data_IF_613790577288
#
_entry.id   IF_613790577288
#
_cell.length_a   1.000
_cell.length_b   1.000
_cell.length_c   1.000
_cell.angle_alpha   90.00
_cell.angle_beta   90.00
_cell.angle_gamma   90.00
#
_symmetry.space_group_name_H-M   'P 1'
#
loop_
_entity.id
_entity.type
_entity.pdbx_description
1 polymer ?
#
# COMPACT_ATOMS: atom_id res chain seq x y z
N UNK A 1 -0.94 -25.34 20.19
CA UNK A 1 0.04 -24.76 19.26
C UNK A 1 0.31 -23.38 20.08
N UNK A 2 1.37 -23.06 20.60
CA UNK A 2 1.50 -21.48 21.22
C UNK A 2 1.28 -20.33 19.78
N UNK A 3 0.67 -19.33 20.02
CA UNK A 3 0.46 -18.43 19.05
C UNK A 3 1.57 -17.64 18.43
N UNK A 4 2.77 -17.49 19.59
CA UNK A 4 3.79 -16.97 18.59
C UNK A 4 4.61 -18.58 17.62
N UNK A 5 4.31 -19.55 17.67
CA UNK A 5 4.68 -20.31 16.86
C UNK A 5 4.01 -20.41 15.18
N UNK A 6 2.39 -19.82 15.54
CA UNK A 6 1.55 -19.79 14.44
C UNK A 6 2.44 -18.45 13.41
N UNK A 7 2.56 -17.46 14.23
CA UNK A 7 2.85 -16.41 13.38
C UNK A 7 4.39 -16.44 13.27
N UNK A 8 5.09 -17.40 13.85
CA UNK A 8 6.73 -17.91 13.42
C UNK A 8 6.57 -18.96 12.33
N UNK A 9 5.58 -19.50 12.03
CA UNK A 9 5.22 -20.29 11.31
C UNK A 9 5.16 -19.82 10.14
N UNK A 10 4.03 -18.70 10.01
CA UNK A 10 3.70 -18.07 8.79
C UNK A 10 4.72 -17.03 8.14
N UNK A 11 5.83 -17.19 9.02
CA UNK A 11 7.02 -16.47 8.52
C UNK A 11 8.21 -17.51 8.33
N UNK A 12 8.31 -18.97 8.99
CA UNK A 12 9.29 -20.12 8.63
C UNK A 12 9.43 -20.74 7.51
N UNK A 13 8.83 -20.67 6.59
CA UNK A 13 8.80 -21.23 5.20
C UNK A 13 9.55 -21.04 4.18
N UNK A 14 10.43 -19.89 4.84
CA UNK A 14 11.29 -19.53 3.89
C UNK A 14 12.66 -20.16 3.79
N UNK A 15 13.09 -20.82 4.52
CA UNK A 15 14.60 -21.73 4.88
C UNK A 15 14.30 -22.74 4.70
N UNK A 16 14.85 -23.25 3.63
CA UNK A 16 15.54 -24.68 3.60
C UNK A 16 14.87 -25.50 2.09
N UNK A 17 15.39 -25.80 1.01
CA UNK A 17 15.82 -26.31 0.30
C UNK A 17 16.04 -26.10 -1.40
N UNK A 18 17.49 -25.99 -1.67
CA UNK A 18 17.59 -26.03 -3.12
C UNK A 18 17.20 -26.83 -4.02
N UNK A 19 15.84 -26.81 -4.75
CA UNK A 19 15.95 -27.57 -6.11
C UNK A 19 16.11 -26.56 -7.27
N UNK A 20 16.81 -27.05 -8.07
CA UNK A 20 17.21 -26.49 -9.16
C UNK A 20 16.34 -26.79 -9.84
N UNK A 21 15.21 -25.68 -10.13
CA UNK A 21 14.08 -25.69 -11.57
C UNK A 21 14.78 -24.42 -12.55
N UNK A 22 14.35 -25.09 -14.27
CA UNK A 22 15.01 -23.84 -15.08
C UNK A 22 14.32 -22.79 -14.60
N UNK A 23 14.89 -21.85 -14.73
CA UNK A 23 14.89 -20.51 -15.25
C UNK A 23 14.05 -20.15 -15.81
N UNK A 24 12.82 -19.63 -16.26
CA UNK A 24 12.24 -18.65 -16.55
C UNK A 24 12.68 -16.92 -15.70
N UNK A 25 13.47 -16.58 -15.73
CA UNK A 25 14.08 -15.81 -15.01
C UNK A 25 13.17 -14.23 -14.95
N UNK A 26 11.88 -14.14 -14.38
CA UNK A 26 11.24 -12.62 -13.83
C UNK A 26 12.22 -12.85 -11.99
N UNK A 27 13.25 -12.18 -11.70
CA UNK A 27 14.10 -11.50 -10.53
C UNK A 27 15.19 -11.23 -10.93
N UNK A 28 15.39 -11.01 -12.10
CA UNK A 28 16.95 -10.17 -11.96
C UNK A 28 16.83 -9.10 -11.11
N UNK A 29 17.52 -9.21 -10.06
CA UNK A 29 18.06 -7.77 -9.13
C UNK A 29 18.89 -7.03 -10.13
N UNK A 30 18.31 -6.56 -11.03
CA UNK A 30 19.07 -5.34 -12.24
C UNK A 30 20.00 -4.50 -11.12
N UNK A 31 21.04 -4.73 -10.57
CA UNK A 31 22.13 -3.77 -9.40
C UNK A 31 22.26 -2.88 -10.34
N UNK A 32 21.44 -1.53 -10.77
CA UNK A 32 22.04 -0.55 -11.13
C UNK A 32 23.64 0.20 -10.38
N UNK A 33 24.55 -0.41 -11.15
CA UNK A 33 25.84 0.47 -10.42
C UNK A 33 26.32 1.47 -11.04
N UNK A 34 25.63 2.93 -10.12
CA UNK A 34 25.85 4.08 -9.99
C UNK A 34 27.17 4.60 -10.51
N UNK A 35 27.53 4.22 -11.79
CA UNK A 35 28.56 5.28 -12.37
C UNK A 35 28.17 6.41 -12.48
N UNK A 36 28.96 7.56 -11.67
CA UNK A 36 29.45 8.67 -12.04
C UNK A 36 29.41 9.16 -13.25
N UNK A 37 28.24 8.88 -14.20
CA UNK A 37 28.20 9.65 -15.53
C UNK A 37 28.10 11.28 -15.57
N UNK A 38 29.07 11.87 -15.65
CA UNK A 38 28.71 13.05 -16.48
C UNK A 38 27.43 13.25 -17.52
N UNK A 39 26.40 14.27 -16.99
CA UNK A 39 25.68 14.39 -18.33
C UNK A 39 25.96 14.70 -19.24
N UNK A 40 26.57 13.71 -20.17
CA UNK A 40 25.99 14.50 -21.45
C UNK A 40 25.10 15.25 -22.05
N UNK A 41 24.66 16.58 -22.79
CA UNK A 41 24.18 17.41 -22.56
C UNK A 41 23.61 16.86 -24.11
N UNK A 42 22.52 15.84 -24.16
CA UNK A 42 21.80 15.32 -25.02
C UNK A 42 20.52 16.29 -25.68
N UNK A 43 20.04 16.35 -26.59
CA UNK A 43 18.96 18.07 -26.72
C UNK A 43 18.28 16.64 -25.92
N UNK A 44 17.46 17.52 -25.22
CA UNK A 44 16.76 17.13 -24.10
C UNK A 44 15.38 16.05 -24.73
N UNK A 45 15.75 14.44 -24.35
CA UNK A 45 14.38 13.79 -24.35
C UNK A 45 13.59 14.31 -22.86
N UNK A 46 12.45 14.68 -23.12
CA UNK A 46 11.19 15.27 -22.49
C UNK A 46 10.69 13.52 -22.10
N UNK A 47 10.74 13.91 -20.59
CA UNK A 47 9.29 12.84 -20.15
C UNK A 47 7.87 13.28 -19.13
N UNK A 48 6.86 12.56 -19.64
CA UNK A 48 5.82 13.27 -18.57
C UNK A 48 5.40 12.23 -17.75
N UNK A 49 5.23 12.81 -16.22
CA UNK A 49 4.92 11.44 -15.29
C UNK A 49 3.30 12.13 -14.59
N UNK A 50 2.51 11.35 -14.82
CA UNK A 50 0.81 11.44 -13.92
C UNK A 50 1.20 10.83 -13.34
N UNK A 51 0.49 11.45 -12.03
CA UNK A 51 0.98 10.82 -10.70
C UNK A 51 2.05 11.40 -9.48
N UNK A 52 1.73 11.99 -8.25
CA UNK A 52 2.58 12.54 -7.52
C UNK A 52 2.91 11.47 -6.17
N UNK A 53 2.70 10.35 -6.38
CA UNK A 53 2.44 9.26 -5.63
C UNK A 53 3.92 8.86 -5.48
N UNK A 54 4.53 7.70 -4.83
CA UNK A 54 5.26 6.99 -4.53
C UNK A 54 6.21 6.12 -5.53
N UNK A 55 5.33 6.10 -6.61
CA UNK A 55 5.61 5.11 -7.83
C UNK A 55 5.89 6.41 -8.86
N UNK A 56 5.24 7.22 -9.15
CA UNK A 56 5.64 8.49 -9.79
C UNK A 56 6.87 9.20 -9.73
N UNK A 57 6.91 9.29 -8.41
CA UNK A 57 8.09 10.48 -7.72
C UNK A 57 9.42 9.48 -8.22
N UNK A 58 9.49 8.13 -7.76
CA UNK A 58 10.16 7.06 -8.07
C UNK A 58 10.57 7.44 -9.66
N UNK A 59 9.54 6.92 -10.54
CA UNK A 59 9.37 7.00 -11.91
C UNK A 59 10.66 8.17 -12.25
N UNK A 60 10.20 9.39 -11.83
CA UNK A 60 11.06 10.59 -12.68
C UNK A 60 12.18 10.79 -11.59
N UNK A 61 12.32 10.27 -11.01
CA UNK A 61 13.68 10.10 -10.01
C UNK A 61 14.68 9.15 -11.24
N UNK A 62 14.44 8.18 -11.76
CA UNK A 62 14.98 7.04 -11.93
C UNK A 62 14.91 7.95 -14.25
N UNK A 63 14.13 8.34 -14.31
CA UNK A 63 13.92 9.09 -15.68
C UNK A 63 15.40 9.98 -15.69
N UNK A 64 15.16 11.00 -14.98
CA UNK A 64 16.22 11.70 -14.50
C UNK A 64 17.51 11.60 -14.57
N UNK A 65 18.05 10.10 -13.83
CA UNK A 65 19.37 9.81 -13.82
C UNK A 65 19.45 8.96 -14.83
N UNK A 66 18.11 9.12 -16.62
CA UNK A 66 18.94 7.99 -17.39
C UNK A 66 18.81 9.82 -18.12
N UNK A 67 18.82 10.93 -17.71
CA UNK A 67 18.88 12.35 -18.91
C UNK A 67 17.66 12.66 -18.74
N UNK A 68 16.37 12.21 -18.73
CA UNK A 68 15.37 12.94 -19.48
C UNK A 68 15.07 14.15 -18.59
N UNK A 69 14.82 14.95 -18.89
CA UNK A 69 13.79 16.15 -18.57
C UNK A 69 12.49 15.84 -18.26
N UNK A 70 12.22 16.02 -16.77
CA UNK A 70 10.66 15.31 -16.33
C UNK A 70 9.65 16.31 -15.97
N UNK A 71 8.75 16.29 -16.48
CA UNK A 71 7.56 17.18 -15.73
C UNK A 71 6.70 16.10 -14.92
N UNK A 72 6.26 16.03 -13.71
CA UNK A 72 5.52 15.71 -13.03
C UNK A 72 3.91 15.91 -12.71
N UNK A 73 3.12 15.80 -12.98
CA UNK A 73 1.68 16.06 -12.86
C UNK A 73 0.90 15.35 -11.71
N UNK A 74 0.74 16.22 -10.54
CA UNK A 74 -0.15 15.54 -9.82
C UNK A 74 -1.32 16.89 -9.23
N UNK A 75 -2.63 15.84 -9.24
CA UNK A 75 -4.16 16.76 -8.98
C UNK A 75 -3.87 17.13 -7.68
N UNK A 76 -3.91 16.91 -7.06
CA UNK A 76 -3.69 17.56 -5.63
C UNK A 76 -2.61 18.56 -5.51
N UNK A 77 -2.34 19.17 -4.34
CA UNK A 77 -1.81 20.45 -3.50
C UNK A 77 -0.97 19.85 -2.79
N UNK A 78 -0.63 18.50 -2.83
CA UNK A 78 0.91 17.90 -2.69
C UNK A 78 0.97 16.74 -2.73
N UNK A 79 2.22 16.10 -2.77
CA UNK A 79 3.04 15.07 -3.43
C UNK A 79 2.60 14.10 -2.31
N UNK A 80 2.76 12.80 -3.09
CA UNK A 80 3.07 11.35 -1.41
C UNK A 80 1.55 10.33 -1.97
N UNK A 81 0.27 11.19 -2.47
CA UNK A 81 -0.83 10.31 -2.61
C UNK A 81 -0.72 9.52 -1.54
N UNK A 82 -0.49 8.09 -1.26
CA UNK A 82 -0.80 7.19 -0.50
C UNK A 82 0.02 7.07 1.13
N UNK A 83 0.72 8.16 0.65
CA UNK A 83 2.39 8.19 2.44
C UNK A 83 2.00 9.54 2.58
N UNK A 84 1.63 9.58 4.32
CA UNK A 84 1.31 10.73 4.81
C UNK A 84 2.01 10.58 6.14
N UNK A 85 2.68 11.43 6.81
CA UNK A 85 2.95 11.66 7.92
C UNK A 85 2.20 12.71 8.46
N UNK A 86 1.34 12.58 9.85
CA UNK A 86 1.45 13.79 10.75
C UNK A 86 2.79 13.94 11.97
N UNK A 87 3.04 15.36 12.03
CA UNK A 87 4.16 15.53 13.36
C UNK A 87 3.32 16.63 13.61
N UNK A 88 3.55 16.73 15.24
CA UNK A 88 3.54 17.93 16.01
C UNK A 88 4.37 18.09 17.28
N UNK A 89 5.01 18.73 16.34
CA UNK A 89 6.32 18.94 17.31
C UNK A 89 6.60 19.80 18.93
N UNK A 90 5.39 20.15 19.43
CA UNK A 90 5.11 20.74 20.31
C UNK A 90 4.28 19.45 21.45
N UNK A 91 3.75 18.78 20.89
CA UNK A 91 3.69 16.98 22.04
C UNK A 91 4.04 16.13 21.75
N UNK A 92 5.35 16.23 20.47
CA UNK A 92 6.40 15.89 20.53
C UNK A 92 5.67 13.88 19.84
N UNK A 93 4.67 14.54 18.97
CA UNK A 93 3.77 13.49 17.98
C UNK A 93 4.46 13.48 16.88
N UNK A 94 4.64 12.02 15.97
CA UNK A 94 4.72 11.81 14.80
C UNK A 94 4.84 10.70 14.18
N UNK A 95 3.54 10.33 13.89
CA UNK A 95 2.82 8.85 13.12
C UNK A 95 2.48 9.09 12.16
N UNK A 96 2.50 8.14 11.09
CA UNK A 96 2.53 7.92 9.87
C UNK A 96 0.64 7.05 9.59
N UNK A 97 0.29 8.27 9.18
CA UNK A 97 -1.63 8.40 8.81
C UNK A 97 -1.56 7.16 7.18
N UNK A 98 -0.41 7.14 6.17
CA UNK A 98 0.09 6.62 4.91
C UNK A 98 0.61 4.87 5.45
N UNK A 99 0.89 5.10 4.21
CA UNK A 99 2.22 3.63 4.70
C UNK A 99 3.32 4.15 5.39
N UNK A 100 2.96 2.50 6.41
CA UNK A 100 4.17 3.11 7.61
C UNK A 100 4.90 2.33 7.78
N UNK A 101 4.99 0.35 7.25
CA UNK A 101 5.62 -0.43 7.89
C UNK A 101 6.16 -1.47 7.05
N UNK A 102 7.25 -1.14 6.95
CA UNK A 102 8.16 -2.23 6.01
C UNK A 102 8.89 -3.38 6.78
N UNK A 103 8.49 -4.47 6.22
CA UNK A 103 8.95 -5.74 5.75
C UNK A 103 9.74 -6.20 5.64
N UNK A 104 10.13 -7.49 6.47
CA UNK A 104 11.73 -7.85 6.08
C UNK A 104 11.69 -7.94 4.57
N UNK A 105 11.23 -8.66 4.03
CA UNK A 105 11.21 -9.15 2.26
C UNK A 105 11.17 -8.17 1.37
N UNK A 106 11.06 -6.67 1.99
CA UNK A 106 10.33 -5.68 1.42
C UNK A 106 11.88 -4.79 0.95
N UNK A 107 12.62 -5.35 0.07
CA UNK A 107 14.19 -5.50 -0.74
C UNK A 107 14.07 -4.05 -1.56
N UNK A 108 13.22 -3.51 -2.41
CA UNK A 108 13.05 -2.47 -3.11
C UNK A 108 13.01 -1.13 -2.78
N UNK A 109 12.11 -0.79 -1.87
CA UNK A 109 11.51 -0.03 -0.46
C UNK A 109 13.01 0.34 0.46
N UNK A 110 13.44 -0.77 0.77
CA UNK A 110 14.69 -0.64 1.61
C UNK A 110 15.77 -0.15 0.94
N UNK A 111 16.25 -0.50 -0.32
CA UNK A 111 17.14 -0.08 -1.50
C UNK A 111 17.32 1.38 -1.64
N UNK A 112 15.63 1.79 -2.09
CA UNK A 112 15.55 3.55 -2.40
C UNK A 112 15.55 3.83 -1.18
N UNK A 113 15.31 3.73 0.20
CA UNK A 113 15.67 4.18 1.30
C UNK A 113 16.93 4.47 1.78
N UNK A 114 18.04 3.50 1.88
CA UNK A 114 19.21 3.56 1.22
C UNK A 114 19.57 4.48 0.59
N UNK A 115 19.66 4.50 -0.97
CA UNK A 115 20.15 5.44 -1.63
C UNK A 115 19.68 6.91 -1.40
N UNK A 116 18.24 7.34 -1.09
CA UNK A 116 17.85 8.39 -0.31
C UNK A 116 18.99 8.89 1.34
N UNK A 117 19.47 7.60 1.38
CA UNK A 117 19.98 8.00 2.88
C UNK A 117 19.41 8.27 3.89
N UNK A 118 18.54 7.54 4.33
CA UNK A 118 17.62 7.77 5.07
C UNK A 118 17.54 6.56 6.15
N UNK A 119 17.48 6.37 7.47
CA UNK A 119 17.23 5.39 8.17
C UNK A 119 16.30 4.55 8.32
N UNK A 120 16.07 3.43 8.92
CA UNK A 120 15.39 2.43 9.15
C UNK A 120 15.61 2.37 10.69
N UNK A 121 14.47 2.32 11.42
CA UNK A 121 14.10 1.98 12.93
C UNK A 121 13.60 0.92 13.35
N UNK A 122 13.86 -0.36 13.97
CA UNK A 122 13.11 -1.54 14.55
C UNK A 122 11.63 -0.53 14.64
N UNK A 123 10.25 -1.45 13.71
CA UNK A 123 9.19 -1.04 14.28
C UNK A 123 8.66 -2.37 15.43
N UNK A 124 8.57 -2.05 17.08
CA UNK A 124 8.36 -3.50 17.35
C UNK A 124 6.77 -3.95 17.26
N UNK A 125 6.35 -3.30 16.06
CA UNK A 125 4.60 -3.81 15.81
C UNK A 125 4.50 -5.26 16.18
N UNK A 126 5.61 -6.46 16.19
CA UNK A 126 5.17 -8.00 16.40
C UNK A 126 5.36 -8.21 17.50
N UNK A 127 5.69 -7.99 18.84
CA UNK A 127 5.19 -7.95 19.73
C UNK A 127 4.22 -7.73 20.24
N UNK A 128 3.65 -6.72 19.33
CA UNK A 128 2.81 -5.90 20.07
C UNK A 128 1.26 -6.67 19.74
N UNK A 129 1.01 -7.58 18.38
CA UNK A 129 0.49 -8.35 17.68
C UNK A 129 0.23 -9.67 18.96
N UNK A 130 0.93 -9.90 19.73
CA UNK A 130 1.30 -11.06 20.89
C UNK A 130 0.51 -10.45 22.28
N UNK A 131 0.44 -9.30 22.42
CA UNK A 131 0.15 -8.86 23.53
C UNK A 131 -1.51 -8.05 23.35
N UNK A 132 -2.07 -8.80 24.37
CA UNK A 132 -3.18 -9.33 25.07
C UNK A 132 -3.77 -8.82 26.34
N UNK A 133 -4.27 -8.95 26.86
CA UNK A 133 -5.61 -8.59 27.86
C UNK A 133 -6.88 -8.14 27.42
N UNK A 134 -7.51 -8.50 26.73
CA UNK A 134 -8.89 -8.78 27.03
C UNK A 134 -8.95 -10.19 26.42
N UNK A 135 -10.40 -10.27 26.69
CA UNK A 135 -10.93 -12.04 25.95
C UNK A 135 -10.93 -12.17 24.64
N UNK A 136 -10.24 -11.45 23.74
CA UNK A 136 -10.24 -11.60 22.16
C UNK A 136 -8.70 -12.20 22.12
N UNK A 137 -8.91 -13.34 21.92
CA UNK A 137 -8.00 -13.87 21.00
C UNK A 137 -7.90 -13.97 19.55
N UNK A 138 -6.53 -12.25 19.12
CA UNK A 138 -7.16 -12.23 18.36
C UNK A 138 -6.97 -13.30 16.76
N UNK A 139 -6.42 -14.40 16.72
CA UNK A 139 -6.34 -15.41 16.13
C UNK A 139 -6.68 -16.80 16.67
N UNK A 140 -7.97 -16.88 16.58
CA UNK A 140 -8.82 -18.18 17.02
C UNK A 140 -8.29 -18.96 15.88
N UNK A 141 -6.93 -19.87 15.47
CA UNK A 141 -7.47 -20.40 14.20
C UNK A 141 -6.56 -21.82 14.52
N UNK A 142 -6.81 -23.14 14.54
CA UNK A 142 -6.18 -24.77 15.19
C UNK A 142 -5.23 -24.92 14.65
N UNK A 143 -4.39 -25.51 14.79
CA UNK A 143 -2.86 -25.62 14.56
C UNK A 143 -3.01 -26.85 13.46
N UNK A 144 -4.39 -27.29 12.80
CA UNK A 144 -4.79 -28.55 11.75
C UNK A 144 -5.08 -27.56 10.93
N UNK A 145 -5.59 -26.78 10.90
CA UNK A 145 -6.16 -25.06 9.72
C UNK A 145 -4.82 -24.52 9.40
N UNK A 146 -3.99 -23.99 10.06
CA UNK A 146 -2.96 -23.79 10.03
C UNK A 146 -2.00 -24.62 8.94
N UNK A 147 -1.27 -25.63 9.44
CA UNK A 147 -0.97 -26.66 8.35
C UNK A 147 -1.61 -27.43 7.67
N UNK A 148 -3.26 -26.84 7.25
CA UNK A 148 -3.54 -27.06 6.17
C UNK A 148 -3.48 -25.91 4.62
N UNK A 149 -3.53 -24.48 5.57
CA UNK A 149 -2.67 -23.55 4.70
C UNK A 149 -1.35 -23.68 4.35
N UNK A 150 -0.92 -24.14 5.17
CA UNK A 150 0.64 -24.41 4.85
C UNK A 150 0.79 -24.85 3.44
N UNK A 151 -0.46 -25.85 3.59
CA UNK A 151 0.19 -27.08 2.45
C UNK A 151 -1.06 -26.72 1.41
N UNK A 152 -2.19 -25.95 1.56
CA UNK A 152 -2.57 -25.18 0.14
C UNK A 152 -1.73 -23.56 -0.31
N UNK A 153 -0.61 -23.23 0.67
CA UNK A 153 0.16 -22.17 -0.28
C UNK A 153 1.41 -22.70 -1.14
N UNK A 154 2.15 -24.22 -0.33
CA UNK A 154 2.83 -25.10 -0.74
C UNK A 154 2.43 -25.38 -2.43
N UNK A 155 1.11 -25.85 -2.59
CA UNK A 155 0.55 -26.29 -3.27
C UNK A 155 0.59 -25.56 -4.51
N UNK A 156 -0.72 -23.81 -3.94
CA UNK A 156 -0.48 -22.99 -5.26
C UNK A 156 0.72 -22.91 -6.06
N UNK A 157 1.91 -22.83 -5.14
CA UNK A 157 3.12 -22.12 -5.77
C UNK A 157 3.65 -23.27 -6.98
N UNK A 158 3.07 -24.45 -7.23
CA UNK A 158 3.20 -25.90 -8.12
C UNK A 158 2.04 -25.56 -9.42
N UNK A 159 0.99 -25.07 -9.06
CA UNK A 159 -0.16 -24.65 -9.75
C UNK A 159 0.19 -23.99 -11.21
N UNK A 160 -0.25 -24.48 -12.60
CA UNK A 160 -0.23 -24.04 -13.73
C UNK A 160 -1.25 -23.10 -14.05
N UNK A 161 -1.31 -22.20 -14.80
CA UNK A 161 -2.42 -21.28 -15.10
C UNK A 161 -3.62 -21.52 -15.12
N UNK A 162 -3.95 -22.55 -15.85
CA UNK A 162 -5.10 -22.87 -15.34
C UNK A 162 -5.89 -23.08 -14.43
N UNK A 163 -5.24 -23.72 -13.63
CA UNK A 163 -5.55 -24.36 -12.10
C UNK A 163 -5.64 -22.39 -11.36
N UNK A 164 -4.56 -22.25 -11.08
CA UNK A 164 -4.88 -20.60 -10.55
C UNK A 164 -6.26 -19.64 -11.36
N UNK A 165 -6.45 -19.89 -12.49
CA UNK A 165 -7.67 -19.56 -13.10
C UNK A 165 -9.36 -20.01 -12.32
N UNK A 166 -8.64 -21.21 -12.58
CA UNK A 166 -9.69 -21.50 -11.74
C UNK A 166 -9.83 -21.38 -10.12
N UNK A 167 -8.81 -21.38 -9.41
CA UNK A 167 -9.40 -20.51 -8.25
C UNK A 167 -9.42 -19.13 -8.23
N UNK A 168 -9.22 -18.31 -9.05
CA UNK A 168 -9.45 -16.97 -9.19
C UNK A 168 -11.32 -16.90 -9.36
N UNK A 169 -12.06 -18.03 -9.67
CA UNK A 169 -13.35 -17.61 -9.55
C UNK A 169 -14.04 -17.67 -8.50
N UNK A 170 -12.99 -18.10 -7.31
CA UNK A 170 -13.45 -18.49 -6.33
C UNK A 170 -13.26 -17.63 -5.13
N UNK A 171 -13.97 -16.63 -4.18
CA UNK A 171 -13.55 -16.03 -3.08
C UNK A 171 -12.37 -16.63 -1.98
N UNK A 172 -11.53 -16.00 -1.36
CA UNK A 172 -11.45 -16.85 -0.24
C UNK A 172 -11.56 -17.19 0.79
N UNK A 173 -13.08 -16.45 1.09
CA UNK A 173 -13.57 -17.00 2.27
C UNK A 173 -14.36 -18.41 1.96
N UNK A 174 -14.75 -18.58 0.83
CA UNK A 174 -15.32 -19.66 0.26
C UNK A 174 -14.08 -20.68 -0.13
N UNK A 175 -13.10 -20.59 -0.69
CA UNK A 175 -12.05 -21.12 -0.60
C UNK A 175 -11.36 -21.72 0.93
N UNK A 176 -11.45 -21.17 1.67
CA UNK A 176 -10.81 -21.59 3.34
C UNK A 176 -11.79 -22.52 3.41
N UNK A 177 -13.46 -22.16 3.70
CA UNK A 177 -14.55 -23.14 4.24
C UNK A 177 -14.21 -24.29 3.57
N UNK A 178 -14.06 -24.68 1.74
CA UNK A 178 -14.39 -25.77 1.63
C UNK A 178 -12.50 -26.36 1.80
N UNK A 179 -11.58 -25.56 2.09
CA UNK A 179 -10.81 -26.69 2.89
C UNK A 179 -10.53 -26.86 4.43
N UNK A 180 -11.88 -26.70 4.67
CA UNK A 180 -11.76 -27.27 6.14
C UNK A 180 -11.66 -26.33 7.26
N UNK A 181 -11.79 -24.95 7.11
CA UNK A 181 -11.69 -23.82 8.23
C UNK A 181 -12.75 -23.30 8.69
N UNK A 182 -13.21 -23.28 9.99
CA UNK A 182 -14.23 -23.00 10.36
C UNK A 182 -14.34 -21.56 10.47
N UNK A 183 -16.12 -21.55 10.67
CA UNK A 183 -16.37 -19.82 10.31
C UNK A 183 -15.67 -18.66 11.41
N UNK A 184 -15.16 -19.33 12.67
CA UNK A 184 -14.52 -18.53 13.26
C UNK A 184 -12.88 -18.17 13.36
N UNK A 185 -12.67 -19.35 12.34
CA UNK A 185 -11.04 -19.32 11.68
C UNK A 185 -11.25 -18.25 10.92
N UNK A 186 -11.87 -18.46 9.97
CA UNK A 186 -12.31 -17.46 8.68
C UNK A 186 -12.69 -16.00 9.03
N UNK A 187 -13.52 -15.59 9.83
CA UNK A 187 -13.40 -14.64 10.89
C UNK A 187 -12.12 -14.23 11.33
N UNK A 188 -11.14 -14.40 12.30
CA UNK A 188 -10.25 -14.59 12.22
C UNK A 188 -9.14 -14.11 11.52
N UNK A 189 -9.28 -15.01 10.49
CA UNK A 189 -8.25 -14.47 9.37
C UNK A 189 -8.51 -13.62 8.86
N UNK A 190 -10.09 -12.68 8.37
CA UNK A 190 -10.86 -11.59 7.91
C UNK A 190 -10.43 -10.58 8.87
N UNK A 191 -10.88 -10.57 10.32
CA UNK A 191 -10.38 -9.31 11.07
C UNK A 191 -8.53 -9.19 10.57
N UNK A 192 -7.86 -9.68 10.09
CA UNK A 192 -6.40 -9.39 9.99
C UNK A 192 -5.86 -9.19 8.70
N UNK A 193 -6.41 -9.34 7.81
CA UNK A 193 -6.67 -9.41 6.55
C UNK A 193 -7.03 -7.63 6.07
N UNK A 194 -8.33 -7.95 6.92
CA UNK A 194 -9.52 -6.25 6.91
C UNK A 194 -7.90 -4.76 6.69
N UNK A 195 -7.34 -5.21 8.06
CA UNK A 195 -6.88 -3.83 8.65
C UNK A 195 -5.25 -3.38 6.97
N UNK A 196 -5.26 -4.53 6.53
CA UNK A 196 -4.35 -4.58 5.41
C UNK A 196 -4.75 -4.38 3.87
N UNK A 197 -5.78 -4.87 3.74
CA UNK A 197 -6.77 -4.71 2.34
C UNK A 197 -7.46 -3.85 2.68
N UNK A 198 -7.64 -3.39 3.51
CA UNK A 198 -9.24 -2.47 3.47
C UNK A 198 -10.71 -2.97 3.02
N UNK A 199 -10.32 -4.48 3.17
CA UNK A 199 -11.97 -4.95 2.55
C UNK A 199 -12.10 -6.53 2.79
N UNK A 200 -13.03 -7.03 2.90
CA UNK A 200 -13.25 -8.83 3.25
C UNK A 200 -12.64 -9.69 2.55
N UNK A 201 -12.03 -10.79 2.66
CA UNK A 201 -11.55 -11.86 1.87
C UNK A 201 -12.61 -12.49 1.00
N UNK A 202 -14.07 -12.28 1.66
CA UNK A 202 -14.99 -12.61 0.16
C UNK A 202 -15.46 -12.20 -0.62
N UNK A 203 -14.92 -10.79 -1.03
CA UNK A 203 -14.75 -9.95 -1.76
C UNK A 203 -12.97 -9.99 -2.82
N UNK A 204 -12.51 -10.90 -2.52
CA UNK A 204 -10.88 -11.03 -3.24
C UNK A 204 -10.68 -12.30 -3.34
N UNK A 205 -10.62 -12.74 -4.76
CA UNK A 205 -10.35 -13.96 -5.36
C UNK A 205 -8.86 -15.32 -4.44
N UNK A 206 -9.41 -16.18 -4.34
CA UNK A 206 -8.91 -17.30 -3.85
C UNK A 206 -7.31 -17.06 -4.07
N UNK A 207 -6.62 -17.20 -5.74
CA UNK A 207 -5.60 -17.02 -6.49
C UNK A 207 -4.50 -15.47 -5.69
N UNK A 208 -5.17 -14.55 -6.17
CA UNK A 208 -5.20 -13.44 -5.12
C UNK A 208 -4.48 -13.14 -3.88
N UNK A 209 -5.52 -13.85 -3.03
CA UNK A 209 -4.95 -14.26 -1.75
C UNK A 209 -3.89 -14.59 -1.76
N UNK A 210 -3.68 -16.31 -2.23
CA UNK A 210 -2.67 -17.35 -2.04
C UNK A 210 -1.31 -16.80 -2.48
N UNK A 211 -1.97 -15.77 -3.61
CA UNK A 211 -0.35 -15.05 -4.52
C UNK A 211 0.61 -14.30 -3.66
N UNK A 212 -0.20 -13.28 -2.64
CA UNK A 212 -0.14 -12.19 -1.73
C UNK A 212 0.31 -12.70 -0.33
N UNK A 213 -0.26 -14.24 -0.01
CA UNK A 213 0.40 -15.13 1.22
C UNK A 213 2.14 -14.94 1.51
N UNK A 214 2.33 -15.39 0.94
CA UNK A 214 4.10 -15.34 0.97
C UNK A 214 4.47 -14.18 1.28
N UNK A 215 4.23 -12.72 0.09
CA UNK A 215 4.29 -11.34 1.02
C UNK A 215 3.59 -10.86 2.06
N UNK A 216 2.66 -11.00 2.25
CA UNK A 216 2.14 -11.46 3.46
C UNK A 216 2.75 -11.68 4.52
N UNK A 217 3.43 -12.59 4.20
CA UNK A 217 4.28 -13.18 5.74
C UNK A 217 5.14 -12.41 5.58
N UNK A 218 5.72 -11.33 4.82
CA UNK A 218 6.59 -10.23 5.50
C UNK A 218 5.80 -8.91 5.73
N UNK A 219 5.01 -8.33 5.37
CA UNK A 219 3.49 -7.58 5.88
C UNK A 219 3.55 -7.63 7.08
N UNK A 220 2.59 -8.75 7.75
CA UNK A 220 2.60 -9.11 8.61
C UNK A 220 3.68 -9.27 10.16
N UNK A 221 4.60 -9.26 9.39
CA UNK A 221 6.26 -8.77 10.33
C UNK A 221 6.64 -7.91 10.11
N UNK A 222 5.92 -6.38 10.27
CA UNK A 222 6.17 -5.08 9.84
C UNK A 222 7.64 -5.15 11.10
N UNK A 223 8.86 -5.34 10.49
CA UNK A 223 10.20 -4.81 11.22
C UNK A 223 10.64 -3.45 11.59
N UNK A 224 10.03 -2.46 10.62
CA UNK A 224 11.11 -1.55 10.11
C UNK A 224 9.99 -0.06 10.18
N UNK A 225 10.31 0.98 10.34
CA UNK A 225 9.74 2.21 10.13
C UNK A 225 10.81 2.92 9.51
N UNK A 226 10.32 4.47 8.43
CA UNK A 226 11.51 5.21 8.68
C UNK A 226 11.71 6.23 9.67
N UNK A 227 13.11 6.63 10.22
CA UNK A 227 12.92 7.33 10.85
C UNK A 227 12.56 8.50 10.53
N UNK A 228 11.95 9.51 11.40
CA UNK A 228 10.74 10.42 10.98
C UNK A 228 10.25 10.82 10.00
N UNK A 229 9.66 9.40 9.93
CA UNK A 229 8.31 9.14 9.03
C UNK A 229 8.17 8.78 7.64
N UNK A 230 7.14 8.33 7.29
CA UNK A 230 7.59 7.98 5.98
C UNK A 230 7.71 8.81 4.46
N UNK A 231 7.01 9.80 4.80
CA UNK A 231 7.14 11.34 4.02
C UNK A 231 8.49 11.70 3.81
N UNK A 232 9.77 11.50 4.67
CA UNK A 232 10.54 11.65 4.52
C UNK A 232 11.40 11.36 2.93
N UNK A 233 10.96 9.80 2.58
CA UNK A 233 10.95 9.47 1.21
C UNK A 233 10.64 10.51 -0.19
N UNK A 234 9.31 10.90 0.31
CA UNK A 234 8.55 11.84 -0.85
C UNK A 234 9.45 13.57 -0.57
N UNK A 235 10.14 14.02 0.37
CA UNK A 235 10.46 14.72 0.23
C UNK A 235 12.07 14.80 0.20
N UNK A 236 12.77 13.54 -0.09
CA UNK A 236 13.80 12.94 -0.59
C UNK A 236 13.64 13.09 -1.99
N UNK A 237 12.94 12.60 -2.26
CA UNK A 237 13.01 11.79 -4.13
C UNK A 237 12.24 14.04 -4.36
N UNK A 238 11.46 14.82 -3.59
CA UNK A 238 11.29 16.11 -4.23
C UNK A 238 12.35 16.73 -4.42
N UNK A 239 13.28 16.93 -3.31
CA UNK A 239 14.60 17.49 -3.35
C UNK A 239 15.36 16.94 -4.06
N UNK A 240 15.66 15.53 -4.81
CA UNK A 240 16.28 15.20 -5.74
C UNK A 240 15.76 15.36 -7.11
N UNK A 241 14.60 15.97 -7.31
CA UNK A 241 13.80 16.59 -8.72
C UNK A 241 14.17 17.83 -8.90
N UNK A 242 14.75 18.76 -7.63
CA UNK A 242 14.81 20.44 -7.38
C UNK A 242 14.80 20.96 -8.99
N UNK A 243 15.44 20.10 -10.01
CA UNK A 243 15.34 21.20 -11.28
C UNK A 243 14.65 20.77 -12.27
N UNK A 244 13.21 20.11 -11.82
CA UNK A 244 12.77 19.55 -12.85
C UNK A 244 11.33 19.91 -12.58
N UNK A 245 10.50 20.08 -13.23
CA UNK A 245 9.15 20.26 -12.72
C UNK A 245 8.15 19.96 -12.62
N UNK A 246 7.53 20.35 -11.29
CA UNK A 246 6.21 19.61 -10.85
C UNK A 246 5.41 20.75 -10.47
N UNK A 247 4.12 19.93 -11.37
CA UNK A 247 2.60 20.50 -11.36
C UNK A 247 1.60 20.30 -10.31
N UNK A 248 1.42 20.99 -9.54
CA UNK A 248 0.86 20.52 -8.49
C UNK A 248 -0.97 21.02 -8.73
N UNK A 249 -1.91 20.37 -8.17
CA UNK A 249 -3.59 21.19 -8.05
C UNK A 249 -4.00 21.22 -9.39
N UNK A 250 -3.28 20.61 -10.52
CA UNK A 250 -3.73 20.20 -11.85
C UNK A 250 -4.35 18.81 -12.60
N UNK A 251 -5.03 18.62 -12.82
CA UNK A 251 -5.67 17.06 -13.18
C UNK A 251 -5.28 16.91 -14.81
N UNK A 252 -5.05 16.21 -15.08
CA UNK A 252 -5.03 15.54 -16.47
C UNK A 252 -6.57 15.18 -16.97
N UNK A 253 -6.57 16.05 -18.09
CA UNK A 253 -7.98 15.49 -18.51
C UNK A 253 -7.77 14.92 -20.31
N UNK A 254 -7.12 15.00 -20.71
CA UNK A 254 -6.52 14.05 -21.94
C UNK A 254 -5.10 13.70 -22.31
N UNK A 255 -5.11 12.74 -22.84
CA UNK A 255 -3.68 12.15 -23.36
C UNK A 255 -3.75 11.55 -24.78
N UNK A 256 -2.61 12.46 -25.67
CA UNK A 256 -2.76 12.34 -27.31
C UNK A 256 -1.50 11.80 -27.53
N UNK A 257 -1.13 10.40 -27.88
CA UNK A 257 0.24 10.11 -28.53
C UNK A 257 0.05 10.21 -30.11
N UNK A 258 1.03 10.29 -30.61
CA UNK A 258 1.96 10.78 -32.10
C UNK A 258 3.01 10.30 -32.35
N UNK A 259 3.37 9.50 -33.61
CA UNK A 259 4.85 8.60 -33.75
C UNK A 259 5.85 9.03 -32.64
N UNK A 260 6.18 10.48 -32.29
CA UNK A 260 7.62 10.58 -31.51
C UNK A 260 7.09 11.48 -30.70
N UNK A 261 5.70 11.59 -30.32
CA UNK A 261 5.36 13.04 -28.83
C UNK A 261 4.30 12.36 -28.53
N UNK A 262 4.08 12.66 -27.16
CA UNK A 262 2.98 12.60 -26.35
C UNK A 262 2.83 14.12 -25.62
N UNK A 263 1.49 14.22 -26.01
CA UNK A 263 0.81 15.26 -25.83
C UNK A 263 -0.57 15.28 -24.14
N UNK A 264 -0.48 16.04 -23.08
CA UNK A 264 -1.30 15.44 -21.79
C UNK A 264 -1.59 17.25 -21.84
N UNK A 265 -3.09 17.17 -21.90
CA UNK A 265 -3.70 18.49 -21.81
C UNK A 265 -4.40 18.04 -20.29
N UNK A 266 -3.99 19.14 -19.86
CA UNK A 266 -4.32 19.95 -18.13
C UNK A 266 -6.02 20.60 -17.88
N UNK A 267 -6.91 20.52 -16.77
CA UNK A 267 -7.79 20.93 -16.31
C UNK A 267 -7.65 22.95 -16.82
N UNK A 268 -6.32 22.83 -16.09
CA UNK A 268 -6.26 24.98 -16.32
C UNK A 268 -5.63 25.12 -17.84
N UNK A 269 -6.29 24.39 -18.82
CA UNK A 269 -5.93 24.69 -20.40
C UNK A 269 -4.46 24.44 -20.58
N UNK A 270 -3.63 24.08 -19.24
CA UNK A 270 -2.24 23.81 -19.83
C UNK A 270 -1.80 22.71 -20.73
N UNK A 271 -1.02 22.69 -21.60
CA UNK A 271 -0.57 21.74 -22.34
C UNK A 271 0.83 21.45 -21.65
N UNK A 272 1.12 19.84 -21.88
CA UNK A 272 2.39 19.59 -22.01
C UNK A 272 2.57 18.56 -22.90
N UNK A 273 4.32 18.56 -23.14
CA UNK A 273 4.70 17.69 -24.34
C UNK A 273 5.96 17.19 -24.17
N UNK A 274 5.70 15.81 -24.17
CA UNK A 274 6.94 14.89 -24.21
C UNK A 274 6.95 13.85 -25.01
N UNK A 275 8.29 12.71 -25.02
CA UNK A 275 8.86 11.54 -25.75
C UNK A 275 8.04 10.28 -25.38
N UNK A 276 7.53 10.21 -23.84
CA UNK A 276 6.76 9.10 -23.07
C UNK A 276 6.29 9.61 -21.62
N UNK A 277 5.12 9.08 -21.34
CA UNK A 277 4.57 8.85 -20.49
C UNK A 277 4.50 8.08 -19.60
N UNK A 278 5.13 8.25 -18.52
CA UNK A 278 4.78 7.12 -17.39
C UNK A 278 3.66 7.01 -16.48
N UNK A 279 2.63 6.66 -16.40
CA UNK A 279 1.11 6.57 -15.81
C UNK A 279 1.47 6.50 -14.65
N UNK A 280 1.38 6.50 -13.59
CA UNK A 280 1.11 6.17 -11.75
C UNK A 280 -0.30 6.45 -11.17
N UNK A 281 -0.85 6.69 -12.03
CA UNK A 281 -2.03 7.02 -11.38
C UNK A 281 -2.89 5.33 -11.22
N UNK A 282 -4.29 5.86 -9.96
CA UNK A 282 -5.03 4.42 -10.03
C UNK A 282 -5.79 3.85 -11.12
N UNK A 283 -5.99 2.65 -11.38
CA UNK A 283 -6.49 2.13 -12.50
C UNK A 283 -7.97 2.81 -12.61
N UNK A 284 -8.71 2.81 -11.87
CA UNK A 284 -9.76 3.74 -12.13
C UNK A 284 -10.05 5.19 -12.91
N UNK A 285 -8.78 5.92 -12.56
CA UNK A 285 -8.07 7.26 -12.59
C UNK A 285 -8.22 7.68 -13.93
N UNK A 286 -7.56 6.45 -14.46
CA UNK A 286 -7.10 6.42 -16.27
C UNK A 286 -8.30 6.42 -17.04
N UNK A 287 -9.02 5.57 -16.48
CA UNK A 287 -10.36 5.74 -16.83
C UNK A 287 -11.01 6.67 -17.09
N UNK A 288 -10.94 8.18 -16.73
CA UNK A 288 -11.31 9.74 -16.57
C UNK A 288 -10.78 10.62 -17.55
N UNK A 289 -9.63 9.69 -18.31
CA UNK A 289 -8.79 10.56 -19.02
C UNK A 289 -9.27 10.52 -20.34
N UNK A 290 -9.34 11.22 -21.20
CA UNK A 290 -9.26 10.91 -22.80
C UNK A 290 -8.49 10.73 -23.50
N UNK A 291 -8.50 9.55 -23.95
CA UNK A 291 -7.15 8.84 -24.27
C UNK A 291 -7.15 8.95 -26.22
N UNK A 292 -6.20 9.25 -26.69
CA UNK A 292 -5.94 9.19 -28.41
C UNK A 292 -4.79 9.07 -28.88
N UNK A 293 -4.78 7.53 -29.39
CA UNK A 293 -5.92 7.09 -29.81
C UNK A 293 -6.70 6.24 -28.36
N UNK A 294 -7.68 5.73 -28.63
CA UNK A 294 -8.20 5.05 -27.29
C UNK A 294 -7.51 4.36 -26.69
N UNK A 295 -8.30 3.72 -25.28
CA UNK A 295 -7.35 3.23 -24.37
C UNK A 295 -8.43 1.31 -25.14
N UNK A 296 -7.22 0.55 -25.02
CA UNK A 296 -7.44 -0.75 -25.34
C UNK A 296 -8.87 -1.47 -24.70
N UNK A 297 -9.31 -2.19 -25.36
CA UNK A 297 -10.37 -2.68 -24.48
C UNK A 297 -10.16 -3.60 -23.39
N UNK A 298 -9.24 -4.40 -23.50
CA UNK A 298 -8.62 -4.93 -22.02
C UNK A 298 -7.84 -4.19 -21.12
N UNK A 299 -7.53 -2.96 -21.22
CA UNK A 299 -6.79 -1.98 -20.20
C UNK A 299 -8.34 -1.50 -19.39
N UNK A 300 -9.61 -1.00 -20.33
CA UNK A 300 -10.56 -0.53 -19.87
C UNK A 300 -11.09 -1.90 -18.82
N UNK A 301 -11.09 -2.81 -19.43
CA UNK A 301 -11.88 -4.06 -18.65
C UNK A 301 -11.41 -4.20 -17.24
N UNK A 302 -9.76 -4.23 -17.27
CA UNK A 302 -9.13 -4.61 -15.95
C UNK A 302 -8.91 -3.33 -15.33
N UNK A 303 -9.04 -2.18 -15.75
CA UNK A 303 -9.12 -1.36 -14.95
C UNK A 303 -10.26 -1.06 -14.11
N UNK A 304 -11.75 -1.23 -14.76
CA UNK A 304 -13.15 -1.55 -14.43
C UNK A 304 -13.10 -2.78 -13.60
N UNK A 305 -12.60 -3.85 -13.34
CA UNK A 305 -12.37 -5.24 -12.81
C UNK A 305 -11.55 -4.49 -10.96
N UNK A 306 -10.23 -3.95 -11.23
CA UNK A 306 -9.74 -3.58 -10.41
C UNK A 306 -10.60 -2.71 -9.23
N UNK A 307 -10.60 -3.13 -8.09
CA UNK A 307 -11.13 -2.46 -6.67
C UNK A 307 -10.38 -1.99 -6.10
N UNK A 308 -10.81 -0.86 -5.10
CA UNK A 308 -9.97 -0.37 -3.73
C UNK A 308 -10.57 -0.70 -2.68
N UNK A 309 -9.20 -1.67 -1.40
CA UNK A 309 -9.85 -1.13 -0.16
C UNK A 309 -9.96 -0.02 0.09
N UNK A 310 -11.40 0.24 1.53
CA UNK A 310 -11.11 1.49 2.10
C UNK A 310 -10.39 1.47 3.71
N UNK A 311 -9.72 2.43 3.60
CA UNK A 311 -9.02 2.61 5.25
C UNK A 311 -9.19 3.66 5.53
N UNK A 312 -9.49 3.71 6.84
CA UNK A 312 -9.40 5.26 7.51
C UNK A 312 -8.02 5.05 8.59
N UNK A 313 -7.43 6.39 8.91
CA UNK A 313 -6.57 6.69 10.11
C UNK A 313 -7.37 7.66 11.37
N UNK A 314 -7.03 7.34 12.43
CA UNK A 314 -7.58 8.10 13.45
C UNK A 314 -6.08 8.75 14.26
N UNK A 315 -5.98 9.85 14.62
CA UNK A 315 -4.97 9.93 15.75
C UNK A 315 -5.73 10.45 16.88
N UNK A 316 -5.65 9.93 18.16
CA UNK A 316 -6.38 10.61 18.85
C UNK A 316 -5.74 10.60 20.62
N UNK A 317 -5.56 11.62 20.92
CA UNK A 317 -4.83 11.52 22.38
C UNK A 317 -6.17 11.20 23.65
N UNK A 318 -5.32 9.85 24.63
CA UNK A 318 -6.15 9.40 24.98
C UNK A 318 -5.26 9.33 26.55
N UNK A 319 -6.04 9.55 27.62
CA UNK A 319 -5.44 9.48 28.63
C UNK A 319 -6.08 7.92 29.33
N UNK A 320 -5.34 7.25 29.56
CA UNK A 320 -5.02 5.96 30.74
C UNK A 320 -5.05 5.79 32.00
N UNK A 321 -5.68 4.91 33.11
CA UNK A 321 -4.72 4.96 34.48
C UNK A 321 -3.19 4.87 34.40
N UNK A 322 -3.12 3.66 33.93
CA UNK A 322 -1.58 3.12 33.81
C UNK A 322 -0.82 3.84 32.37
N UNK A 323 0.46 3.65 32.71
CA UNK A 323 0.94 4.04 31.68
C UNK A 323 0.75 3.20 30.55
N UNK A 324 0.45 3.14 29.31
CA UNK A 324 0.25 2.62 28.17
C UNK A 324 1.77 1.97 27.60
N UNK A 325 1.78 0.25 27.67
CA UNK A 325 2.81 -0.32 26.95
C UNK A 325 2.18 0.04 25.78
N UNK A 326 3.17 -0.11 24.41
CA UNK A 326 2.86 -0.23 23.20
C UNK A 326 2.33 -1.59 23.22
N UNK A 327 0.66 -0.79 22.39
CA UNK A 327 -0.05 -2.31 22.09
C UNK A 327 -0.76 -1.82 20.67
N UNK A 328 -1.24 -3.24 20.33
CA UNK A 328 -2.32 -3.34 18.93
C UNK A 328 -3.44 -4.14 19.44
N UNK A 329 -4.30 -4.00 19.27
CA UNK A 329 -5.97 -4.40 19.92
C UNK A 329 -6.77 -4.25 18.15
N UNK A 330 -7.27 -5.63 18.28
CA UNK A 330 -8.45 -5.75 17.93
C UNK A 330 -10.11 -5.56 18.25
N UNK A 331 -10.88 -4.33 17.66
CA UNK A 331 -12.19 -4.60 18.12
C UNK A 331 -13.48 -4.80 17.37
N UNK A 332 -14.30 -4.78 18.00
CA UNK A 332 -15.57 -5.14 17.22
C UNK A 332 -16.39 -3.68 16.89
N UNK A 333 -15.31 -2.67 17.40
CA UNK A 333 -16.47 -0.96 17.32
C UNK A 333 -16.01 -0.49 16.24
N UNK A 334 -16.70 0.95 15.45
CA UNK A 334 -16.34 1.28 14.47
C UNK A 334 -14.78 2.09 14.19
N UNK A 335 -13.64 1.58 15.16
CA UNK A 335 -12.56 1.86 15.08
C UNK A 335 -12.00 0.89 15.44
N UNK A 336 -11.83 -0.02 14.41
CA UNK A 336 -11.43 -1.98 14.57
C UNK A 336 -10.56 -2.14 14.77
N UNK A 337 -9.69 -1.18 14.86
CA UNK A 337 -8.15 -1.65 15.46
C UNK A 337 -7.67 -0.33 15.96
N UNK A 338 -7.01 -0.50 17.15
CA UNK A 338 -6.38 0.48 17.96
C UNK A 338 -4.76 0.33 18.30
N UNK A 339 -3.99 0.82 17.96
CA UNK A 339 -2.99 0.74 18.49
C UNK A 339 -1.73 1.94 18.87
N UNK A 340 -0.68 2.11 19.19
CA UNK A 340 0.29 3.18 20.24
C UNK A 340 1.50 2.61 19.35
N UNK A 341 2.11 3.67 18.84
CA UNK A 341 3.40 3.33 17.76
C UNK A 341 4.24 4.30 19.07
N UNK A 342 4.05 5.08 19.71
CA UNK A 342 5.42 5.54 20.12
C UNK A 342 5.03 5.86 21.59
N UNK A 343 5.87 6.16 22.41
CA UNK A 343 5.50 5.98 24.18
C UNK A 343 4.68 7.19 24.14
N UNK A 344 3.98 7.14 25.71
CA UNK A 344 3.64 8.18 26.39
C UNK A 344 3.67 9.59 26.24
N UNK A 345 3.18 10.78 26.07
CA UNK A 345 3.30 11.77 26.26
C UNK A 345 3.96 12.49 27.20
N UNK A 346 3.79 11.58 28.33
CA UNK A 346 3.56 12.18 29.96
C UNK A 346 2.27 11.92 30.53
N UNK A 347 2.35 11.58 31.83
CA UNK A 347 1.24 12.28 32.67
C UNK A 347 0.28 11.17 32.10
N UNK A 348 0.56 9.49 32.04
CA UNK A 348 -0.47 8.80 31.56
C UNK A 348 -1.55 9.26 29.90
N UNK A 349 -0.96 10.43 29.18
CA UNK A 349 -1.38 11.18 27.64
C UNK A 349 -0.56 9.80 27.05
N UNK A 350 -0.95 9.48 26.07
CA UNK A 350 -0.55 8.43 24.79
C UNK A 350 -1.33 9.12 23.37
N UNK A 351 -0.37 9.12 22.17
CA UNK A 351 -1.11 8.74 21.09
C UNK A 351 -1.89 7.59 20.23
N UNK A 352 -2.98 7.24 20.49
CA UNK A 352 -3.67 6.29 19.88
C UNK A 352 -4.16 6.62 18.74
N UNK A 353 -3.45 5.90 17.68
CA UNK A 353 -4.02 5.30 16.22
C UNK A 353 -5.11 4.48 16.36
N UNK A 354 -6.22 5.10 15.34
CA UNK A 354 -7.24 3.86 15.23
C UNK A 354 -6.99 3.92 13.26
N UNK A 355 -7.35 2.60 13.31
CA UNK A 355 -8.03 1.63 11.53
C UNK A 355 -9.13 1.26 11.44
N UNK A 356 -9.88 2.08 10.55
CA UNK A 356 -11.35 1.57 10.50
C UNK A 356 -10.93 1.47 9.17
N UNK A 357 -11.96 0.02 8.54
CA UNK A 357 -12.01 -0.49 7.52
C UNK A 357 -13.21 -0.74 6.51
N UNK A 358 -13.58 -0.52 5.29
CA UNK A 358 -14.84 -0.83 4.82
C UNK A 358 -15.86 -0.27 4.93
N UNK A 359 -17.35 -0.44 5.57
CA UNK A 359 -17.87 0.38 5.64
C UNK A 359 -17.90 1.03 7.16
N UNK A 360 -16.87 0.97 7.72
CA UNK A 360 -16.79 1.71 9.02
C UNK A 360 -15.88 2.61 9.02
N UNK A 361 -14.86 2.64 7.74
CA UNK A 361 -14.41 3.47 7.42
C UNK A 361 -15.12 4.87 6.78
N UNK A 362 -16.33 4.11 6.04
CA UNK A 362 -17.18 5.30 5.29
C UNK A 362 -18.34 6.25 6.83
N UNK A 363 -18.03 5.12 7.60
CA UNK A 363 -18.50 6.28 8.99
C UNK A 363 -17.99 6.95 9.28
N UNK A 364 -16.53 7.35 9.83
CA UNK A 364 -15.78 8.17 10.06
C UNK A 364 -15.43 8.97 8.95
N UNK A 365 -15.09 8.52 7.31
CA UNK A 365 -15.45 9.58 6.49
C UNK A 365 -16.82 10.75 6.38
N UNK A 366 -17.79 10.31 6.37
CA UNK A 366 -18.75 11.12 6.26
C UNK A 366 -19.65 11.76 7.47
N UNK A 367 -18.69 10.93 8.54
CA UNK A 367 -19.10 12.24 10.19
C UNK A 367 -18.63 13.61 9.98
N UNK A 368 -19.20 14.41 10.57
CA UNK A 368 -18.68 15.39 11.29
C UNK A 368 -18.01 15.10 12.61
N UNK A 369 -17.08 16.04 12.56
CA UNK A 369 -15.71 15.77 13.75
C UNK A 369 -16.26 15.57 15.11
N UNK A 370 -17.47 16.06 15.42
CA UNK A 370 -18.21 15.87 16.95
C UNK A 370 -18.81 14.13 16.21
N UNK A 371 -19.36 13.97 15.49
CA UNK A 371 -19.28 12.48 15.42
C UNK A 371 -18.53 11.39 15.25
N UNK A 372 -17.47 12.03 14.29
CA UNK A 372 -16.08 10.92 14.58
C UNK A 372 -15.67 11.25 15.85
N UNK A 373 -15.73 11.86 16.51
CA UNK A 373 -14.73 11.93 18.26
C UNK A 373 -15.81 10.69 19.37
N UNK A 374 -17.03 10.84 19.01
CA UNK A 374 -18.57 10.16 19.59
C UNK A 374 -17.82 8.55 19.40
N UNK A 375 -17.92 8.52 18.15
CA UNK A 375 -17.00 6.79 17.38
C UNK A 375 -16.15 6.49 17.90
N UNK A 376 -14.94 7.09 18.33
CA UNK A 376 -13.79 6.75 19.01
C UNK A 376 -13.84 6.70 20.34
N UNK A 377 -14.42 7.67 21.22
CA UNK A 377 -15.11 7.28 22.20
C UNK A 377 -15.90 5.98 22.93
N UNK A 378 -16.82 5.80 22.18
CA UNK A 378 -17.56 4.15 21.90
C UNK A 378 -16.20 3.19 22.07
N UNK A 379 -15.54 3.22 21.10
CA UNK A 379 -14.41 2.51 20.47
C UNK A 379 -13.16 2.12 21.74
N UNK A 380 -13.03 3.12 22.36
CA UNK A 380 -12.26 3.29 23.01
C UNK A 380 -13.13 2.58 24.85
N UNK A 381 -14.30 2.96 24.97
CA UNK A 381 -14.88 2.85 26.21
C UNK A 381 -15.25 0.81 26.30
N UNK A 382 -15.22 0.61 25.20
CA UNK A 382 -15.20 -1.07 24.80
C UNK A 382 -13.57 -1.64 25.42
N UNK A 383 -12.81 -1.07 25.35
CA UNK A 383 -11.26 -1.68 25.61
C UNK A 383 -10.94 -1.09 27.11
N UNK A 384 -11.65 -0.35 27.73
CA UNK A 384 -12.09 -0.32 29.25
C UNK A 384 -11.06 0.99 29.52
N UNK A 385 -11.00 1.84 30.38
CA UNK A 385 -10.00 2.53 31.26
C UNK A 385 -8.63 3.67 30.18
N UNK A 386 -9.81 3.48 28.83
CA UNK A 386 -9.11 4.77 27.76
C UNK A 386 -9.92 5.85 27.47
N UNK A 387 -9.19 7.32 27.89
CA UNK A 387 -10.79 7.81 28.16
C UNK A 387 -9.89 9.31 26.95
N UNK A 388 -10.82 9.58 26.02
CA UNK A 388 -10.59 10.16 24.56
C UNK A 388 -10.16 11.86 25.36
N UNK A 389 -9.38 12.29 24.86
CA UNK A 389 -9.39 13.99 25.49
C UNK A 389 -9.93 14.90 24.16
N UNK A 390 -11.30 15.25 24.54
CA UNK A 390 -11.88 15.86 23.39
C UNK A 390 -11.66 17.40 23.10
N UNK A 391 -10.49 17.66 24.04
CA UNK A 391 -10.36 19.28 23.51
C UNK A 391 -8.54 19.01 22.52
N UNK A 392 -8.17 17.52 22.89
CA UNK A 392 -7.17 17.22 22.00
C UNK A 392 -7.01 17.38 20.83
N UNK A 393 -5.91 17.53 19.85
CA UNK A 393 -6.13 17.43 18.60
C UNK A 393 -6.36 16.03 18.21
N UNK A 394 -7.66 15.86 17.32
CA UNK A 394 -8.02 14.65 16.49
C UNK A 394 -7.83 14.73 14.93
N UNK A 395 -6.94 13.61 14.28
CA UNK A 395 -6.50 13.98 13.41
C UNK A 395 -6.87 12.54 12.44
N UNK A 396 -7.83 12.88 11.46
CA UNK A 396 -8.95 11.98 10.92
C UNK A 396 -8.00 11.99 9.40
N UNK A 397 -7.35 11.06 8.88
CA UNK A 397 -6.80 10.98 7.58
C UNK A 397 -7.81 9.79 6.71
N UNK A 398 -8.06 10.31 5.52
CA UNK A 398 -8.64 9.82 4.68
C UNK A 398 -8.03 9.69 2.99
N UNK A 399 -7.79 8.34 2.94
CA UNK A 399 -7.10 8.18 0.84
C UNK A 399 -8.00 9.37 -0.09
N UNK A 400 -9.68 8.87 0.45
CA UNK A 400 -10.48 9.86 -0.68
C UNK A 400 -10.01 11.18 -0.52
N UNK A 401 -10.06 11.63 0.41
CA UNK A 401 -9.71 12.87 -0.02
C UNK A 401 -8.08 13.41 -0.13
N UNK A 402 -7.31 12.53 -0.13
CA UNK A 402 -5.89 12.69 -0.71
C UNK A 402 -5.56 12.53 -1.84
N UNK A 403 -6.25 11.60 -2.25
CA UNK A 403 -6.27 11.26 -3.71
C UNK A 403 -7.25 11.14 -4.70
N UNK A 404 -8.51 11.91 -4.17
CA UNK A 404 -9.70 12.40 -4.14
C UNK A 404 -10.42 11.13 -5.00
N UNK A 405 -10.04 9.97 -4.79
CA UNK A 405 -10.83 8.39 -5.32
C UNK A 405 -10.80 7.63 -3.91
N UNK A 406 -11.92 7.06 -3.14
CA UNK A 406 -11.76 6.12 -2.37
C UNK A 406 -10.75 5.04 -2.48
N UNK A 407 -9.80 4.33 -1.81
CA UNK A 407 -8.69 3.12 -1.85
C UNK A 407 -7.68 3.31 -1.31
N UNK A 408 -7.28 2.54 -0.66
CA UNK A 408 -5.70 2.15 0.21
C UNK A 408 -5.01 1.95 -0.74
N UNK A 409 -5.67 0.00 -1.10
CA UNK A 409 -5.19 -0.84 -1.84
C UNK A 409 -5.38 -1.61 -2.95
N UNK A 410 -5.20 -1.83 -3.92
CA UNK A 410 -5.74 -2.74 -5.07
C UNK A 410 -6.11 -3.97 -4.85
N UNK A 411 -7.62 -4.22 -4.98
CA UNK A 411 -7.93 -5.57 -4.97
C UNK A 411 -8.38 -6.08 -5.87
N UNK A 412 -8.28 -7.82 -6.22
CA UNK A 412 -8.48 -8.21 -7.18
C UNK A 412 -9.34 -9.10 -6.69
N UNK A 413 -10.77 -9.27 -7.56
CA UNK A 413 -12.12 -9.76 -6.54
C UNK A 413 -11.84 -11.21 -7.98
N UNK A 414 -12.73 -12.38 -7.72
CA UNK A 414 -13.16 -13.22 -8.39
C UNK A 414 -13.34 -12.60 -9.98
N UNK A 415 -12.63 -13.48 -10.64
CA UNK A 415 -12.51 -13.04 -12.52
C UNK A 415 -11.52 -12.21 -12.79
N UNK A 416 -10.31 -12.01 -11.80
CA UNK A 416 -9.06 -11.00 -11.98
C UNK A 416 -7.99 -11.80 -12.47
N UNK A 417 -7.96 -12.76 -12.85
CA UNK A 417 -6.73 -13.60 -12.92
C UNK A 417 -6.38 -12.94 -14.80
N UNK A 418 -5.03 -12.47 -14.27
CA UNK A 418 -4.06 -11.57 -15.62
C UNK A 418 -4.44 -10.40 -15.95
N UNK A 419 -5.26 -9.80 -15.34
CA UNK A 419 -5.62 -8.41 -15.42
C UNK A 419 -4.76 -7.75 -15.07
N UNK A 420 -3.52 -7.83 -14.08
CA UNK A 420 -2.08 -7.31 -14.30
C UNK A 420 -1.16 -7.24 -15.43
N UNK A 421 -1.72 -8.52 -16.49
CA UNK A 421 -0.28 -8.85 -17.13
C UNK A 421 -0.84 -8.01 -18.45
N UNK A 422 -2.21 -6.98 -18.36
CA UNK A 422 -2.59 -6.03 -19.60
C UNK A 422 -1.93 -5.04 -19.30
N UNK A 423 -1.36 -4.58 -17.96
CA UNK A 423 -0.65 -3.09 -17.78
C UNK A 423 1.06 -3.02 -17.79
N UNK A 424 0.99 -4.70 -17.68
CA UNK A 424 2.62 -4.78 -18.17
C UNK A 424 3.07 -4.29 -19.72
N UNK A 425 2.77 -4.26 -20.50
CA UNK A 425 2.26 -4.12 -21.77
C UNK A 425 2.28 -2.27 -21.92
N UNK A 426 3.30 -1.48 -22.58
CA UNK A 426 3.00 -0.74 -22.81
C UNK A 426 2.27 0.31 -23.78
N UNK A 427 1.32 0.85 -23.47
CA UNK A 427 0.31 1.47 -24.47
C UNK A 427 0.44 2.59 -25.33
N UNK A 428 1.16 2.07 -26.18
CA UNK A 428 2.75 3.01 -27.23
C UNK A 428 3.89 3.77 -26.88
N UNK A 429 3.84 5.19 -25.99
CA UNK A 429 4.41 5.38 -25.34
C UNK A 429 4.04 5.97 -24.29
N UNK A 430 2.72 5.19 -23.74
CA UNK A 430 2.44 5.41 -21.64
C UNK A 430 2.58 4.09 -21.86
N UNK A 431 3.73 3.73 -20.31
CA UNK A 431 4.12 3.12 -19.72
C UNK A 431 3.56 3.08 -18.05
N UNK A 432 3.15 1.97 -17.84
CA UNK A 432 2.13 2.12 -16.59
C UNK A 432 2.92 1.63 -15.41
N UNK A 433 2.99 2.60 -14.21
CA UNK A 433 3.50 2.17 -12.75
C UNK A 433 2.41 2.51 -11.85
N UNK A 434 2.86 1.85 -10.13
CA UNK A 434 1.80 1.64 -8.84
C UNK A 434 1.76 0.47 -8.76
N UNK A 435 1.30 0.50 -7.57
CA UNK A 435 1.54 -0.73 -6.50
C UNK A 435 0.44 -2.06 -6.95
N UNK A 436 -0.53 -1.19 -7.68
CA UNK A 436 -0.81 -2.24 -7.90
C UNK A 436 -1.15 -3.27 -9.21
N UNK A 437 -0.02 -2.84 -9.34
CA UNK A 437 1.19 -3.40 -10.80
C UNK A 437 2.10 -4.29 -10.67
N UNK A 438 2.21 -4.16 -9.84
CA UNK A 438 3.62 -5.19 -8.94
C UNK A 438 3.07 -6.68 -8.75
N UNK A 439 3.62 -7.50 -8.52
CA UNK A 439 3.68 -8.90 -7.85
C UNK A 439 2.78 -9.28 -7.27
N UNK A 440 3.67 -8.43 -6.04
CA UNK A 440 2.63 -8.03 -4.78
C UNK A 440 2.02 -7.13 -4.51
N UNK A 441 0.79 -6.56 -4.12
CA UNK A 441 -0.08 -5.49 -3.98
C UNK A 441 -0.16 -4.64 -2.99
N UNK A 442 -0.26 -3.33 -2.72
CA UNK A 442 -0.88 -3.31 -1.37
C UNK A 442 0.22 -2.59 -0.52
N UNK A 443 1.72 -2.38 -0.93
CA UNK A 443 2.95 -1.96 -0.46
C UNK A 443 3.80 -0.66 -1.03
N UNK A 444 4.32 -0.09 -0.07
CA UNK A 444 5.96 0.81 -0.64
C UNK A 444 6.20 0.05 -1.67
N UNK A 445 6.56 -1.01 -0.99
CA UNK A 445 7.67 -2.15 -2.06
C UNK A 445 7.43 -1.82 -3.12
N UNK A 446 5.98 -2.52 -3.15
CA UNK A 446 5.00 -2.76 -4.75
C UNK A 446 4.87 -1.31 -5.72
N UNK A 447 4.88 -0.26 -4.81
CA UNK A 447 5.14 1.04 -6.11
C UNK A 447 6.66 1.46 -6.25
N UNK A 448 7.74 0.82 -5.64
CA UNK A 448 8.85 1.29 -6.27
C UNK A 448 9.28 0.27 -6.82
N UNK A 449 9.34 -1.33 -6.72
CA UNK A 449 9.02 -2.35 -7.76
C UNK A 449 8.13 -2.21 -9.02
N UNK A 450 7.28 -1.67 -8.88
CA UNK A 450 6.74 -1.76 -10.06
C UNK A 450 7.31 0.22 -11.10
N UNK A 451 7.18 0.82 -10.62
CA UNK A 451 8.37 2.31 -11.01
C UNK A 451 9.71 1.58 -11.68
N UNK A 452 10.18 1.03 -11.13
CA UNK A 452 11.40 0.15 -11.77
C UNK A 452 11.48 -0.85 -12.87
N UNK A 453 10.36 -1.42 -12.78
CA UNK A 453 9.72 -2.76 -13.96
C UNK A 453 9.13 -1.09 -15.31
N UNK A 454 8.46 -0.48 -14.75
CA UNK A 454 8.28 0.79 -15.94
C UNK A 454 9.55 1.29 -16.78
N UNK A 455 10.10 1.99 -16.06
CA UNK A 455 11.29 2.07 -16.48
C UNK A 455 12.50 1.56 -17.46
N UNK A 456 12.46 0.03 -16.53
CA UNK A 456 13.03 -0.84 -18.08
C UNK A 456 12.54 -1.12 -19.24
N UNK A 457 11.57 -0.57 -19.49
CA UNK A 457 10.99 -1.11 -20.20
C UNK A 457 11.11 0.72 -21.76
N UNK A 458 11.49 1.48 -21.05
CA UNK A 458 11.69 3.06 -21.48
C UNK A 458 12.67 3.36 -22.51
#
# INVERSE_FOLDING_TARGET
MNRKRFLQKLSAVTIGAGLILPKKSFGQTTTITTAETKPKSSGGKKAIVLGGGLSGLYSAYLLKQTGYEVTVIERGEKLGGRIATYENSELGILQDLGGEWIGEGQSDVKSLIKQLNLDLVSSNVTERFSLQKSNADLLKISSTSIETLDKVIELHKSLGNTQKQGLDKINFSSYARYQGLTEEEIRSMNDLYRVILGADLNQISSESVLDDLSAFQSALKPKFQVRGGAERIIKELTNALRNQEIILGDSVTKVSQQKNQVTVDLSSGRTVKGSLVICSLPAAAVLDIKWTPGLPKDLIYSALRMQTGKISKNLSLVKSKDSLSKFFLSTNTPAETLYVSEPAIGNNVTAVTSISTGDRASLFEKGSDRQKKNLMTASLEEVGDLELILESPFVFHSFQKTTGRPGFVSLFPPGSFGIKDVWAEPFERVFFAGEHLAFHTGSMDSAVASAIQAISRT
#
